data_IF_990944269077
#
_entry.id   IF_990944269077
#
_cell.length_a   1.000
_cell.length_b   1.000
_cell.length_c   1.000
_cell.angle_alpha   90.00
_cell.angle_beta   90.00
_cell.angle_gamma   90.00
#
_symmetry.space_group_name_H-M   'P 1'
#
loop_
_entity.id
_entity.type
_entity.pdbx_description
1 polymer ?
#
# COMPACT_ATOMS: atom_id res chain seq x y z
N UNK A 1 26.94 23.52 -30.14
CA UNK A 1 26.32 24.90 -29.42
C UNK A 1 27.24 25.36 -29.85
N UNK A 2 26.59 26.29 -30.65
CA UNK A 2 27.15 27.88 -31.90
C UNK A 2 27.82 28.93 -30.97
N UNK A 3 28.36 29.35 -31.61
CA UNK A 3 29.42 30.68 -30.93
C UNK A 3 28.04 31.62 -30.62
N UNK A 4 27.46 31.97 -31.07
CA UNK A 4 26.04 32.56 -30.77
C UNK A 4 25.23 32.63 -29.69
N UNK A 5 24.95 31.48 -29.35
CA UNK A 5 24.48 30.27 -28.15
C UNK A 5 25.49 31.05 -27.54
N UNK A 6 26.51 30.86 -27.26
CA UNK A 6 27.34 31.07 -25.75
C UNK A 6 27.78 32.48 -25.79
N UNK A 7 27.28 33.31 -26.82
CA UNK A 7 27.63 35.06 -26.38
C UNK A 7 26.56 35.10 -25.57
N UNK A 8 24.96 34.52 -26.12
CA UNK A 8 23.70 34.92 -25.88
C UNK A 8 23.62 34.28 -23.88
N UNK A 9 24.53 33.25 -23.98
CA UNK A 9 24.36 32.81 -22.72
C UNK A 9 25.18 33.44 -21.78
N UNK A 10 26.36 33.79 -22.07
CA UNK A 10 26.70 34.90 -21.52
C UNK A 10 26.38 35.79 -20.99
N UNK A 11 25.72 36.68 -21.82
CA UNK A 11 24.70 38.20 -21.40
C UNK A 11 23.41 38.13 -20.83
N UNK A 12 22.75 36.47 -20.68
CA UNK A 12 21.99 36.40 -19.75
C UNK A 12 22.19 35.99 -18.18
N UNK A 13 23.67 35.03 -18.17
CA UNK A 13 23.87 34.31 -16.95
C UNK A 13 24.78 35.65 -16.06
N UNK A 14 24.38 36.14 -15.06
CA UNK A 14 24.73 36.76 -14.33
C UNK A 14 26.43 36.82 -14.14
N UNK A 15 27.70 37.88 -14.00
CA UNK A 15 28.95 37.49 -13.92
C UNK A 15 29.45 36.66 -12.32
N UNK A 16 28.27 37.16 -11.60
CA UNK A 16 28.32 36.78 -9.75
C UNK A 16 27.82 35.67 -9.99
N UNK A 17 26.83 34.86 -10.87
CA UNK A 17 25.86 34.06 -10.67
C UNK A 17 26.65 32.64 -10.43
N UNK A 18 25.89 31.55 -9.51
CA UNK A 18 26.98 30.67 -8.77
C UNK A 18 25.64 29.15 -9.05
N UNK A 19 26.26 28.34 -9.57
CA UNK A 19 25.40 26.57 -9.51
C UNK A 19 24.71 26.27 -8.17
N UNK A 20 25.59 27.01 -7.02
CA UNK A 20 25.50 26.58 -5.71
C UNK A 20 24.92 27.75 -4.67
N UNK A 21 23.57 28.28 -5.40
CA UNK A 21 23.28 29.40 -4.24
C UNK A 21 22.54 29.10 -2.71
N UNK A 22 22.49 30.08 -1.62
CA UNK A 22 22.30 30.12 -0.37
C UNK A 22 20.76 31.25 -0.52
N UNK A 23 19.80 30.21 -0.20
CA UNK A 23 18.76 30.79 -0.02
C UNK A 23 18.34 30.30 1.27
N UNK A 24 17.19 30.84 1.70
CA UNK A 24 15.83 30.26 2.66
C UNK A 24 15.00 29.33 2.41
N UNK A 25 14.62 28.46 3.60
CA UNK A 25 13.91 27.62 2.88
C UNK A 25 12.72 27.86 2.79
N UNK A 26 12.04 28.98 2.90
CA UNK A 26 11.07 29.65 2.27
C UNK A 26 11.05 30.24 1.09
N UNK A 27 11.86 30.81 1.07
CA UNK A 27 12.71 31.35 -0.75
C UNK A 27 12.64 30.10 -1.74
N UNK A 28 13.38 28.79 -1.59
CA UNK A 28 13.36 27.69 -1.95
C UNK A 28 12.00 27.09 -2.46
N UNK A 29 11.21 26.89 -1.47
CA UNK A 29 10.22 26.10 -1.40
C UNK A 29 8.89 27.22 -2.19
N UNK A 30 8.97 28.61 -1.88
CA UNK A 30 7.58 29.12 -2.30
C UNK A 30 8.10 30.09 -3.23
N UNK A 31 9.36 30.64 -3.93
CA UNK A 31 9.60 31.53 -4.61
C UNK A 31 10.21 32.36 -4.16
N UNK A 32 11.30 32.62 -5.00
CA UNK A 32 12.18 33.36 -4.76
C UNK A 32 12.99 34.50 -6.74
N UNK A 33 13.14 35.85 -6.40
CA UNK A 33 13.54 36.28 -7.78
C UNK A 33 14.29 36.14 -8.33
N UNK A 34 15.17 35.64 -8.82
CA UNK A 34 16.11 34.92 -9.50
C UNK A 34 17.02 35.60 -10.89
N UNK A 35 17.86 36.09 -10.81
CA UNK A 35 18.40 36.81 -11.52
C UNK A 35 18.99 36.64 -12.66
N UNK A 36 18.75 35.15 -13.12
CA UNK A 36 18.87 34.60 -14.24
C UNK A 36 17.11 35.08 -15.24
N UNK A 37 16.58 34.58 -14.44
CA UNK A 37 15.21 34.48 -14.89
C UNK A 37 14.57 36.29 -15.05
N UNK A 38 15.16 36.87 -14.23
CA UNK A 38 14.91 38.76 -14.73
C UNK A 38 15.52 39.18 -15.83
N UNK A 39 16.91 38.57 -16.54
CA UNK A 39 17.19 38.73 -17.24
C UNK A 39 16.48 37.99 -18.91
N UNK A 40 16.13 37.23 -18.45
CA UNK A 40 15.15 35.96 -19.32
C UNK A 40 13.95 37.20 -19.98
N UNK A 41 13.31 37.86 -18.82
CA UNK A 41 12.15 38.04 -19.06
C UNK A 41 12.77 39.52 -19.60
N UNK A 42 13.48 40.48 -19.60
CA UNK A 42 13.77 41.14 -20.28
C UNK A 42 14.32 40.82 -21.91
N UNK A 43 14.85 39.66 -22.16
CA UNK A 43 14.62 39.27 -23.89
C UNK A 43 13.55 38.60 -24.18
N UNK A 44 12.36 39.05 -22.71
CA UNK A 44 10.92 38.09 -23.47
C UNK A 44 11.51 36.73 -24.03
N UNK A 45 11.85 36.13 -23.10
CA UNK A 45 12.10 34.86 -22.90
C UNK A 45 11.29 34.15 -22.26
N UNK A 46 10.83 34.45 -21.06
CA UNK A 46 10.00 34.20 -20.07
C UNK A 46 9.29 35.30 -19.57
N UNK A 47 8.16 34.94 -18.62
CA UNK A 47 7.18 35.94 -18.32
C UNK A 47 6.94 36.15 -16.35
N UNK A 48 7.99 34.68 -16.48
CA UNK A 48 8.21 34.63 -14.60
C UNK A 48 9.57 35.17 -14.60
N UNK A 49 10.24 35.90 -13.31
CA UNK A 49 11.14 35.80 -12.79
C UNK A 49 11.28 35.30 -11.56
N UNK A 50 10.39 34.34 -11.15
CA UNK A 50 10.71 33.72 -9.84
C UNK A 50 10.76 31.87 -10.05
N UNK A 51 11.44 31.55 -9.20
CA UNK A 51 11.64 30.52 -9.54
C UNK A 51 11.03 29.93 -7.41
N UNK A 52 10.49 28.74 -7.46
CA UNK A 52 10.30 28.43 -6.01
C UNK A 52 9.94 26.56 -6.73
N UNK A 53 10.29 25.84 -5.98
CA UNK A 53 9.77 24.34 -6.27
C UNK A 53 7.93 24.10 -6.00
N UNK A 54 7.47 24.94 -5.10
CA UNK A 54 5.69 24.75 -5.10
C UNK A 54 5.55 25.96 -5.43
N UNK A 55 6.08 27.06 -5.71
CA UNK A 55 5.54 28.38 -6.43
C UNK A 55 3.93 28.49 -6.90
N UNK A 56 3.22 29.15 -6.13
CA UNK A 56 1.79 29.45 -6.73
C UNK A 56 0.54 28.01 -5.99
N UNK A 57 1.24 27.21 -5.37
CA UNK A 57 0.46 25.60 -5.01
C UNK A 57 -0.37 25.86 -3.83
N UNK A 58 -0.25 27.73 -3.14
CA UNK A 58 -0.60 28.00 -2.22
C UNK A 58 -1.73 28.30 -2.02
N UNK A 59 -2.94 27.68 -1.56
CA UNK A 59 -4.48 28.39 -1.96
C UNK A 59 -5.26 28.32 -2.99
N UNK A 60 -4.55 26.94 -4.29
CA UNK A 60 -4.24 27.00 -5.27
C UNK A 60 -5.48 25.47 -5.32
N UNK A 61 -6.25 25.62 -6.88
CA UNK A 61 -6.95 24.19 -6.72
C UNK A 61 -5.69 22.82 -7.90
N UNK A 62 -4.97 22.22 -6.95
CA UNK A 62 -3.66 21.65 -7.29
C UNK A 62 -4.12 20.46 -8.87
N UNK A 63 -5.31 20.03 -8.74
CA UNK A 63 -5.61 19.29 -9.56
C UNK A 63 -7.04 18.40 -9.72
N UNK A 64 -7.50 18.12 -10.42
CA UNK A 64 -8.93 17.66 -10.71
C UNK A 64 -8.62 15.95 -10.75
N UNK A 65 -9.17 15.18 -10.18
CA UNK A 65 -9.56 13.44 -10.23
C UNK A 65 -10.99 13.35 -9.90
N UNK A 66 -11.22 12.28 -11.78
CA UNK A 66 -12.39 11.86 -11.30
C UNK A 66 -12.64 10.74 -10.92
N UNK A 67 -12.81 9.84 -9.70
CA UNK A 67 -13.19 8.72 -9.52
C UNK A 67 -14.43 7.81 -9.69
N UNK A 68 -13.90 6.35 -10.00
CA UNK A 68 -15.33 5.56 -9.78
C UNK A 68 -16.14 5.40 -8.64
N UNK A 69 -17.49 6.12 -8.31
CA UNK A 69 -18.06 6.21 -6.86
C UNK A 69 -18.27 4.64 -6.60
N UNK A 70 -18.31 3.48 -7.72
CA UNK A 70 -18.97 1.86 -7.33
C UNK A 70 -20.05 1.81 -7.12
N UNK A 71 -21.07 2.93 -7.36
CA UNK A 71 -22.59 2.48 -7.39
C UNK A 71 -22.75 1.31 -7.95
N UNK A 72 -22.28 0.91 -9.45
CA UNK A 72 -22.63 0.07 -10.45
C UNK A 72 -21.54 -1.84 -9.79
N UNK A 73 -20.32 -1.38 -9.44
CA UNK A 73 -19.59 -2.30 -9.23
C UNK A 73 -18.36 -1.67 -8.30
N UNK A 74 -19.04 -2.44 -6.35
CA UNK A 74 -17.78 -1.95 -5.23
C UNK A 74 -16.20 -2.22 -5.21
N UNK A 75 -15.93 -3.07 -6.10
CA UNK A 75 -14.60 -3.66 -6.51
C UNK A 75 -14.12 -2.64 -7.13
N UNK A 76 -14.23 -1.48 -7.83
CA UNK A 76 -13.98 -0.56 -8.43
C UNK A 76 -14.00 1.02 -7.88
N UNK A 77 -14.67 1.00 -6.39
CA UNK A 77 -15.32 2.61 -6.00
C UNK A 77 -13.22 2.97 -5.68
N UNK A 78 -13.55 4.41 -5.84
CA UNK A 78 -12.32 5.23 -5.60
C UNK A 78 -10.83 5.02 -7.04
N UNK A 79 -11.46 3.85 -8.13
CA UNK A 79 -10.36 3.78 -8.81
C UNK A 79 -10.40 5.10 -9.69
N UNK A 80 -9.46 5.51 -10.82
CA UNK A 80 -9.42 7.26 -11.26
C UNK A 80 -9.36 6.56 -12.53
N UNK A 81 -10.90 7.80 -12.96
CA UNK A 81 -11.12 7.68 -14.59
C UNK A 81 -10.54 8.83 -15.17
N UNK A 82 -9.91 9.51 -14.67
CA UNK A 82 -9.50 10.61 -14.91
C UNK A 82 -8.82 11.78 -14.25
N UNK A 83 -7.63 12.31 -14.75
CA UNK A 83 -6.74 13.49 -13.99
C UNK A 83 -6.54 14.64 -14.85
N UNK A 84 -6.91 15.84 -14.34
CA UNK A 84 -6.99 17.05 -15.07
C UNK A 84 -7.98 16.62 -16.16
N UNK A 85 -8.97 16.30 -16.64
CA UNK A 85 -9.77 15.65 -17.56
C UNK A 85 -8.87 14.80 -18.46
N UNK A 86 -7.83 14.24 -18.82
CA UNK A 86 -7.15 13.02 -19.23
C UNK A 86 -7.35 11.97 -18.35
N UNK A 87 -7.83 10.91 -19.76
CA UNK A 87 -7.75 9.66 -19.14
C UNK A 87 -6.44 8.75 -19.19
N UNK A 88 -5.71 9.74 -20.04
CA UNK A 88 -4.25 8.63 -19.84
C UNK A 88 -3.18 9.51 -20.14
N UNK A 89 -1.84 9.11 -19.80
CA UNK A 89 -0.70 10.55 -19.50
C UNK A 89 0.06 10.30 -21.10
N UNK A 90 -1.10 9.94 -22.05
CA UNK A 90 0.34 9.83 -23.13
C UNK A 90 1.02 11.07 -23.77
N UNK A 91 0.63 11.73 -23.45
CA UNK A 91 1.26 13.02 -23.55
C UNK A 91 2.92 13.66 -23.09
N UNK A 92 2.74 12.62 -21.82
CA UNK A 92 3.59 12.90 -20.47
C UNK A 92 5.14 11.04 -20.59
N UNK A 93 4.35 10.17 -20.91
CA UNK A 93 4.90 8.82 -20.71
C UNK A 93 5.20 8.44 -22.39
N UNK A 94 5.66 7.35 -22.35
CA UNK A 94 5.78 6.52 -23.83
C UNK A 94 5.66 5.28 -24.20
N UNK A 95 5.21 5.10 -22.93
CA UNK A 95 4.96 3.52 -23.35
C UNK A 95 3.22 3.53 -22.99
N UNK A 96 2.46 2.24 -23.00
CA UNK A 96 0.85 1.93 -22.61
C UNK A 96 0.83 1.99 -20.91
N UNK A 97 1.78 0.85 -20.57
CA UNK A 97 1.97 0.59 -19.30
C UNK A 97 1.71 2.22 -18.27
N UNK A 98 3.27 2.54 -18.39
CA UNK A 98 3.33 4.02 -18.12
C UNK A 98 2.28 5.19 -18.37
N UNK A 99 1.40 5.30 -19.63
CA UNK A 99 0.86 6.71 -19.55
C UNK A 99 -0.78 6.36 -19.03
N UNK A 100 -0.99 4.58 -18.81
CA UNK A 100 -2.64 4.27 -18.33
C UNK A 100 -2.50 4.69 -16.48
N UNK A 101 -3.86 5.32 -16.46
CA UNK A 101 -3.77 5.66 -15.21
C UNK A 101 -4.50 4.46 -14.36
N UNK A 102 -3.76 4.25 -13.39
CA UNK A 102 -3.74 2.42 -12.58
C UNK A 102 -4.11 3.09 -10.89
N UNK A 103 -5.55 2.80 -10.47
CA UNK A 103 -6.00 2.49 -8.85
C UNK A 103 -6.36 3.61 -8.60
N UNK A 104 -6.17 3.79 -7.55
CA UNK A 104 -7.37 5.17 -6.45
C UNK A 104 -5.75 6.36 -6.28
N UNK A 105 -6.18 7.54 -5.53
CA UNK A 105 -5.40 8.62 -5.30
C UNK A 105 -5.08 8.49 -3.86
N UNK A 106 -5.26 6.85 -3.30
CA UNK A 106 -4.44 7.16 -2.26
C UNK A 106 -5.41 7.74 -0.81
N UNK A 107 -5.92 8.74 -1.51
CA UNK A 107 -6.88 9.72 -0.16
C UNK A 107 -8.36 9.17 -0.04
N UNK A 108 -9.06 8.75 -1.28
CA UNK A 108 -10.12 7.75 -0.87
C UNK A 108 -10.06 6.34 -0.77
N UNK A 109 -11.21 5.61 -0.13
CA UNK A 109 -11.33 4.71 1.13
C UNK A 109 -10.75 3.89 -1.07
N UNK A 110 -9.99 2.55 -0.25
CA UNK A 110 -9.25 1.63 -1.39
C UNK A 110 -10.58 0.65 -0.87
N UNK A 111 -11.25 0.50 -1.92
CA UNK A 111 -12.51 -0.35 -1.23
C UNK A 111 -12.84 -1.93 -1.79
N UNK A 112 -12.02 -2.85 -0.48
CA UNK A 112 -12.17 -4.03 -0.61
C UNK A 112 -13.49 -4.90 -1.70
N UNK A 113 -13.17 -6.44 -1.51
CA UNK A 113 -12.15 -7.18 -0.59
C UNK A 113 -10.37 -6.96 -0.99
N UNK A 114 -9.66 -6.38 -0.02
CA UNK A 114 -8.24 -6.38 -0.40
C UNK A 114 -8.19 -7.40 1.11
N UNK A 115 -8.43 -8.05 1.61
CA UNK A 115 -7.93 -9.33 2.74
C UNK A 115 -7.65 -10.10 1.83
N UNK A 116 -7.72 -10.39 0.78
CA UNK A 116 -6.61 -11.36 -0.46
C UNK A 116 -5.46 -10.21 -1.51
N UNK A 117 -5.99 -9.27 -1.07
CA UNK A 117 -4.75 -8.21 -2.33
C UNK A 117 -3.78 -8.20 -2.10
N UNK A 118 -2.81 -8.45 -2.58
CA UNK A 118 -1.43 -8.67 -3.03
C UNK A 118 -0.63 -7.77 -3.00
N UNK A 119 -1.29 -6.54 -3.95
CA UNK A 119 -0.95 -5.40 -4.64
C UNK A 119 -1.79 -4.38 -4.64
N UNK A 120 -1.77 -3.11 -4.66
CA UNK A 120 -2.83 -1.86 -5.06
C UNK A 120 -1.60 -1.29 -5.49
N UNK A 121 -2.87 -0.64 -6.81
CA UNK A 121 -2.11 0.72 -7.58
C UNK A 121 -2.76 1.95 -7.14
N UNK A 122 -2.03 3.00 -7.13
CA UNK A 122 -1.87 4.13 -6.34
C UNK A 122 -1.32 5.42 -7.77
N UNK A 123 -2.55 6.59 -7.95
CA UNK A 123 -1.78 7.30 -8.97
C UNK A 123 -1.30 8.57 -7.68
N UNK A 124 -0.19 8.33 -7.79
CA UNK A 124 0.98 10.03 -7.08
C UNK A 124 1.22 10.96 -8.42
N UNK A 125 0.07 11.75 -7.56
CA UNK A 125 -0.59 13.09 -8.92
C UNK A 125 1.31 13.95 -8.85
N UNK A 126 2.37 13.87 -7.93
CA UNK A 126 3.61 14.71 -7.74
C UNK A 126 4.87 14.09 -8.65
N UNK A 127 4.47 12.52 -8.43
CA UNK A 127 5.42 11.81 -9.77
C UNK A 127 4.47 11.57 -10.83
N UNK A 128 3.37 12.19 -10.93
CA UNK A 128 2.49 12.04 -12.35
C UNK A 128 2.47 10.29 -13.25
N UNK A 129 2.32 9.78 -12.10
CA UNK A 129 1.97 7.97 -12.22
C UNK A 129 1.58 7.55 -11.38
N UNK A 130 0.95 6.17 -11.93
CA UNK A 130 0.70 5.26 -11.10
C UNK A 130 1.82 4.14 -10.52
N UNK A 131 2.13 4.02 -9.25
CA UNK A 131 2.59 3.16 -8.34
C UNK A 131 2.07 1.90 -8.10
N UNK A 132 2.76 0.85 -8.07
CA UNK A 132 2.45 -0.54 -7.02
C UNK A 132 2.48 -0.70 -5.89
N UNK A 133 2.09 -1.01 -4.91
CA UNK A 133 2.33 -1.33 -3.62
C UNK A 133 2.00 -2.84 -3.02
N UNK A 134 3.07 -3.66 -2.55
CA UNK A 134 3.26 -4.74 -2.63
C UNK A 134 3.10 -4.93 -0.65
N UNK A 135 1.87 -5.73 -0.62
CA UNK A 135 1.52 -6.37 0.86
C UNK A 135 2.86 -6.89 1.61
N UNK A 136 3.28 -6.67 2.53
CA UNK A 136 4.53 -6.75 3.13
C UNK A 136 4.39 -7.14 4.46
N UNK A 137 3.33 -6.85 5.39
CA UNK A 137 3.23 -7.73 6.58
C UNK A 137 1.52 -6.93 6.97
N UNK A 138 1.04 -7.78 8.68
CA UNK A 138 -0.11 -7.02 8.80
C UNK A 138 0.41 -6.83 10.40
N UNK A 139 -0.38 -5.41 10.77
CA UNK A 139 0.31 -4.87 11.53
C UNK A 139 -1.42 -3.90 12.84
N UNK A 140 -0.89 -3.42 13.42
CA UNK A 140 -2.24 -2.52 13.91
C UNK A 140 -1.90 -0.99 13.92
N UNK A 141 -2.95 -0.35 13.96
CA UNK A 141 -3.23 1.36 14.17
C UNK A 141 -4.21 0.98 15.45
N UNK A 142 -3.19 1.12 16.64
CA UNK A 142 -4.40 1.07 18.09
C UNK A 142 -4.74 -0.25 18.13
N UNK A 143 -6.06 -0.65 18.39
CA UNK A 143 -6.71 -1.56 18.14
C UNK A 143 -7.48 -2.60 17.24
N UNK A 144 -6.62 -1.95 15.77
CA UNK A 144 -7.30 -1.71 14.61
C UNK A 144 -6.68 -3.06 13.70
N UNK A 145 -6.78 -4.08 13.39
CA UNK A 145 -6.08 -4.84 12.33
C UNK A 145 -5.66 -4.15 10.55
N UNK A 146 -4.24 -4.02 10.44
CA UNK A 146 -4.26 -3.33 9.10
C UNK A 146 -3.18 -4.30 8.25
N UNK A 147 -3.64 -4.25 7.31
CA UNK A 147 -2.67 -4.74 6.23
C UNK A 147 -1.60 -3.73 5.71
N UNK A 148 -0.25 -3.91 6.17
CA UNK A 148 0.80 -2.88 5.73
C UNK A 148 1.25 -3.00 3.98
N UNK A 149 1.03 -2.10 2.90
CA UNK A 149 1.51 -2.25 1.50
C UNK A 149 3.07 -1.05 1.54
N UNK A 150 4.20 -1.29 1.12
CA UNK A 150 5.10 -0.92 0.47
C UNK A 150 5.65 -0.45 -0.76
N UNK A 151 5.91 0.72 -1.31
CA UNK A 151 6.68 0.27 -2.44
C UNK A 151 7.42 -0.68 -2.76
N UNK A 152 8.05 -1.66 -3.19
CA UNK A 152 8.57 -2.62 -3.85
C UNK A 152 9.75 -1.86 -4.44
N UNK A 153 10.92 -2.90 -4.41
CA UNK A 153 12.36 -2.24 -4.76
C UNK A 153 12.07 -2.75 -6.55
N UNK A 154 11.05 -3.56 -6.72
CA UNK A 154 10.91 -4.26 -8.20
C UNK A 154 10.04 -3.19 -9.14
N UNK A 155 9.52 -2.27 -8.39
CA UNK A 155 8.83 -1.11 -8.96
C UNK A 155 9.50 -0.21 -9.53
N UNK A 156 10.08 0.24 -8.73
CA UNK A 156 11.82 1.25 -9.30
C UNK A 156 13.21 0.45 -10.00
N UNK A 157 13.06 -0.41 -10.35
CA UNK A 157 13.64 -1.23 -10.70
C UNK A 157 13.92 -0.43 -12.45
N UNK A 158 15.26 -0.06 -12.98
CA UNK A 158 15.61 0.44 -14.49
C UNK A 158 14.84 -0.31 -15.41
N UNK A 159 14.36 -1.54 -15.70
CA UNK A 159 13.21 -2.41 -16.68
C UNK A 159 12.25 -1.74 -16.59
N UNK A 160 11.26 -1.62 -15.34
CA UNK A 160 10.14 -1.77 -15.11
C UNK A 160 9.99 -0.43 -15.11
N UNK A 161 10.99 0.81 -14.53
CA UNK A 161 10.54 1.60 -15.14
C UNK A 161 10.73 3.02 -16.55
N UNK A 162 11.27 1.76 -17.19
CA UNK A 162 11.59 2.17 -19.44
C UNK A 162 10.58 3.39 -19.23
N UNK A 163 9.31 3.20 -19.43
CA UNK A 163 8.03 4.23 -19.77
C UNK A 163 8.26 5.68 -19.22
N UNK A 164 8.92 6.10 -18.24
CA UNK A 164 9.11 6.85 -17.69
C UNK A 164 10.38 7.57 -17.64
N UNK A 165 11.19 7.77 -18.68
CA UNK A 165 12.21 8.14 -18.97
C UNK A 165 12.67 8.43 -20.14
N UNK A 166 12.73 10.06 -20.37
CA UNK A 166 12.65 10.96 -22.04
C UNK A 166 13.75 9.94 -22.39
N UNK A 167 13.42 9.84 -23.94
CA UNK A 167 14.40 9.43 -24.89
C UNK A 167 15.87 10.37 -24.81
N UNK A 168 16.55 9.62 -24.41
CA UNK A 168 18.09 9.94 -24.57
C UNK A 168 18.85 10.62 -23.24
N UNK A 169 18.18 10.46 -22.20
CA UNK A 169 18.23 9.94 -20.76
C UNK A 169 18.61 8.34 -20.20
N UNK A 170 19.77 8.06 -19.92
CA UNK A 170 19.83 6.95 -19.25
C UNK A 170 19.23 6.76 -17.87
N UNK A 171 18.23 5.50 -18.09
CA UNK A 171 17.29 5.13 -17.02
C UNK A 171 18.37 4.48 -16.31
N UNK A 172 18.40 4.83 -14.36
CA UNK A 172 18.80 4.57 -13.53
C UNK A 172 18.16 3.58 -12.74
N UNK A 173 18.18 2.22 -11.84
CA UNK A 173 17.54 1.69 -10.87
C UNK A 173 16.83 2.75 -9.81
N UNK A 174 15.95 3.22 -8.76
CA UNK A 174 15.43 3.87 -8.12
C UNK A 174 15.28 5.06 -8.05
N UNK A 175 14.98 5.61 -9.91
CA UNK A 175 15.43 6.71 -10.40
C UNK A 175 13.78 6.93 -10.95
N UNK A 176 13.07 7.89 -11.30
CA UNK A 176 12.19 8.94 -11.95
C UNK A 176 12.71 9.75 -12.81
N UNK A 177 12.82 9.47 -14.30
CA UNK A 177 12.56 11.22 -14.71
C UNK A 177 11.68 12.38 -15.06
N UNK A 178 11.40 12.97 -13.82
CA UNK A 178 10.05 14.02 -13.68
C UNK A 178 10.01 15.39 -15.18
N UNK A 179 11.02 15.48 -15.78
CA UNK A 179 10.86 16.29 -16.95
C UNK A 179 10.03 16.09 -17.70
N UNK A 180 9.61 15.52 -18.45
CA UNK A 180 8.49 14.95 -19.18
C UNK A 180 7.06 15.72 -18.39
N UNK A 181 6.95 15.99 -16.95
CA UNK A 181 5.90 15.94 -16.27
C UNK A 181 5.95 17.37 -15.65
N UNK A 182 6.67 17.75 -15.10
CA UNK A 182 7.49 18.99 -14.47
C UNK A 182 7.65 20.15 -15.61
N UNK A 183 6.70 21.10 -15.60
CA UNK A 183 7.25 22.17 -16.53
C UNK A 183 7.92 23.62 -15.54
N UNK A 184 8.69 23.90 -15.89
CA UNK A 184 9.11 25.33 -15.76
C UNK A 184 8.55 26.16 -15.79
N UNK A 185 8.06 27.51 -15.27
CA UNK A 185 7.66 28.70 -15.57
C UNK A 185 7.06 29.28 -16.84
N UNK A 186 8.06 29.23 -17.81
CA UNK A 186 9.01 29.63 -18.76
C UNK A 186 8.40 28.58 -20.13
N UNK A 187 7.60 27.26 -19.68
CA UNK A 187 7.34 26.14 -20.98
C UNK A 187 7.90 24.90 -20.85
N UNK A 188 9.25 25.18 -20.56
CA UNK A 188 10.55 24.15 -20.67
C UNK A 188 10.65 23.09 -19.38
N UNK A 189 11.00 21.77 -20.07
CA UNK A 189 11.31 20.53 -18.82
C UNK A 189 12.15 21.18 -18.13
N UNK A 190 11.68 20.84 -16.83
CA UNK A 190 12.67 20.90 -15.59
C UNK A 190 13.15 19.75 -15.16
N UNK A 191 14.26 19.86 -15.01
CA UNK A 191 15.43 18.45 -15.21
C UNK A 191 15.52 17.86 -13.95
N UNK A 192 14.48 17.52 -13.39
CA UNK A 192 14.04 16.95 -11.88
C UNK A 192 13.89 15.20 -12.46
N UNK A 193 14.38 14.76 -11.06
CA UNK A 193 14.88 13.06 -10.96
C UNK A 193 14.06 12.87 -9.60
N UNK A 194 13.01 12.15 -9.45
CA UNK A 194 11.87 11.58 -8.25
C UNK A 194 13.75 10.54 -7.98
N UNK A 195 13.38 10.23 -6.72
CA UNK A 195 13.90 9.03 -5.80
C UNK A 195 13.36 8.64 -4.68
N UNK A 196 13.38 8.03 -3.81
CA UNK A 196 12.94 7.43 -2.53
C UNK A 196 13.78 8.43 -1.68
N UNK A 197 13.67 9.17 -0.62
CA UNK A 197 14.72 9.59 0.38
C UNK A 197 15.77 9.03 0.60
N UNK A 198 17.06 9.79 0.82
CA UNK A 198 18.60 8.76 0.30
C UNK A 198 19.03 7.89 -0.10
N UNK A 199 18.22 8.47 -1.43
CA UNK A 199 18.21 7.04 -2.89
C UNK A 199 17.65 5.70 -2.36
N UNK A 200 17.00 5.69 -1.26
CA UNK A 200 16.25 4.08 -1.32
C UNK A 200 16.04 3.36 -2.39
N UNK A 201 16.71 2.46 -2.73
CA UNK A 201 16.62 1.29 -3.86
C UNK A 201 17.32 2.07 -5.23
N UNK A 202 18.29 3.02 -5.02
CA UNK A 202 19.03 3.33 -6.17
C UNK A 202 20.65 2.59 -5.98
N UNK A 203 21.57 2.81 -7.06
CA UNK A 203 22.66 2.52 -6.75
C UNK A 203 23.19 2.78 -5.54
N UNK A 204 24.05 1.88 -5.04
CA UNK A 204 24.44 2.13 -3.76
C UNK A 204 26.16 3.46 -3.68
N UNK A 205 26.25 3.85 -4.55
CA UNK A 205 27.11 4.69 -4.76
C UNK A 205 26.48 6.07 -4.22
N UNK A 206 25.37 6.11 -4.68
CA UNK A 206 24.87 7.56 -4.39
C UNK A 206 24.60 8.01 -2.70
N UNK A 207 24.13 6.49 -2.55
CA UNK A 207 24.40 6.62 -0.82
C UNK A 207 25.79 7.07 0.14
N UNK A 208 26.75 6.62 -0.97
CA UNK A 208 28.31 6.93 -0.16
C UNK A 208 28.63 8.38 -0.46
N UNK A 209 28.42 8.85 -1.98
CA UNK A 209 28.62 10.21 -2.43
C UNK A 209 28.25 11.49 -1.54
N UNK A 210 27.05 11.34 -1.48
CA UNK A 210 26.32 11.82 -0.74
C UNK A 210 26.14 11.84 0.97
N UNK A 211 26.93 10.41 1.50
CA UNK A 211 27.02 10.24 3.00
C UNK A 211 25.40 10.52 3.48
N UNK A 212 24.88 9.71 2.85
CA UNK A 212 23.74 9.33 3.45
C UNK A 212 23.50 7.64 3.39
N UNK A 213 22.02 7.22 4.38
CA UNK A 213 22.15 6.00 4.79
C UNK A 213 20.63 5.30 4.84
N UNK A 214 20.06 4.99 3.19
CA UNK A 214 18.83 4.57 2.86
C UNK A 214 18.17 3.72 4.40
N UNK A 215 17.35 3.92 4.16
CA UNK A 215 16.30 2.61 5.18
C UNK A 215 15.04 2.68 4.78
N UNK A 216 14.75 1.29 4.83
CA UNK A 216 13.44 0.85 4.47
C UNK A 216 12.14 1.47 5.46
N UNK A 217 12.42 1.33 6.82
CA UNK A 217 11.36 1.50 7.56
C UNK A 217 11.25 3.62 7.80
N UNK A 218 12.34 3.86 7.48
CA UNK A 218 12.48 5.54 7.54
C UNK A 218 12.14 5.88 6.44
N UNK A 219 12.75 5.40 5.31
CA UNK A 219 12.17 6.21 3.75
C UNK A 219 11.23 5.61 2.41
N UNK A 220 10.74 4.31 2.95
CA UNK A 220 9.63 3.98 2.01
C UNK A 220 8.51 4.64 2.11
N UNK A 221 7.62 4.63 1.06
CA UNK A 221 6.43 5.14 0.90
C UNK A 221 5.95 3.76 1.53
N UNK A 222 4.84 3.87 2.41
CA UNK A 222 3.53 3.15 3.12
C UNK A 222 2.43 3.46 3.11
N UNK A 223 1.59 2.69 2.95
CA UNK A 223 -0.31 2.72 3.12
C UNK A 223 -0.26 1.43 4.56
N UNK A 224 -0.88 2.24 5.27
CA UNK A 224 -1.78 0.60 5.89
C UNK A 224 -3.25 0.98 6.37
N UNK A 225 -3.55 -0.58 6.21
CA UNK A 225 -5.16 -0.43 4.96
C UNK A 225 -5.70 -1.47 5.75
N UNK A 226 -7.36 -1.48 6.49
CA UNK A 226 -7.93 -2.10 7.03
C UNK A 226 -8.45 -2.85 6.25
N UNK A 227 -8.34 -4.26 6.28
CA UNK A 227 -8.38 -5.27 4.66
C UNK A 227 -10.27 -5.34 4.56
N UNK A 228 -10.94 -5.36 5.56
CA UNK A 228 -12.38 -5.45 5.27
C UNK A 228 -13.42 -4.28 4.69
N UNK A 229 -12.66 -3.05 5.22
CA UNK A 229 -13.65 -1.41 4.70
C UNK A 229 -12.58 -0.30 3.73
N UNK A 230 -11.10 -1.25 3.90
CA UNK A 230 -10.43 -0.05 2.74
C UNK A 230 -9.83 1.19 3.41
N UNK A 231 -10.15 1.32 4.38
CA UNK A 231 -10.19 2.45 4.56
C UNK A 231 -8.80 2.59 5.36
N UNK A 232 -7.92 3.85 4.80
CA UNK A 232 -6.75 4.02 5.64
C UNK A 232 -6.31 4.38 6.80
N UNK A 233 -5.70 3.95 7.51
CA UNK A 233 -5.59 4.30 8.67
C UNK A 233 -4.47 5.16 9.24
N UNK A 234 -2.91 4.81 8.58
CA UNK A 234 -2.09 5.57 8.44
C UNK A 234 -1.48 5.25 7.16
N UNK A 235 -0.76 6.39 6.68
CA UNK A 235 0.03 6.53 5.34
C UNK A 235 1.03 7.26 5.37
N UNK A 236 2.38 6.91 4.36
CA UNK A 236 3.10 8.17 4.59
C UNK A 236 3.81 8.20 2.81
N UNK A 237 3.37 9.03 1.87
CA UNK A 237 4.18 8.87 0.38
C UNK A 237 5.28 9.74 1.04
N UNK A 238 6.46 9.49 0.41
CA UNK A 238 7.83 9.86 0.55
C UNK A 238 8.60 9.87 -0.71
N UNK A 239 9.24 10.90 -1.19
CA UNK A 239 9.86 10.97 -2.45
C UNK A 239 11.17 12.01 -1.82
N UNK A 240 12.10 12.17 -2.84
CA UNK A 240 13.12 13.00 -3.00
C UNK A 240 13.07 13.25 -4.21
N UNK A 241 13.15 14.78 -4.59
CA UNK A 241 13.57 15.55 -5.54
C UNK A 241 14.79 15.76 -5.75
N UNK A 242 15.56 15.65 -7.04
CA UNK A 242 16.99 15.87 -7.23
C UNK A 242 17.16 16.32 -8.98
N UNK A 243 17.91 17.21 -8.66
CA UNK A 243 18.21 17.98 -9.65
C UNK A 243 19.57 17.22 -10.94
N UNK A 244 19.31 16.57 -12.06
CA UNK A 244 20.35 16.52 -13.41
C UNK A 244 21.00 17.24 -13.75
N UNK A 245 22.16 17.81 -13.67
CA UNK A 245 23.12 18.23 -14.45
C UNK A 245 23.32 17.84 -15.50
N UNK A 246 23.40 18.38 -16.36
CA UNK A 246 23.62 18.05 -18.25
C UNK A 246 25.11 18.05 -18.59
N UNK A 247 25.72 17.13 -19.24
CA UNK A 247 27.36 17.05 -19.27
C UNK A 247 27.73 18.05 -19.86
N UNK A 248 27.10 19.00 -20.58
CA UNK A 248 27.13 20.16 -21.19
C UNK A 248 26.95 21.73 -20.39
N UNK A 249 26.78 21.59 -19.67
CA UNK A 249 26.15 22.64 -18.57
C UNK A 249 27.17 23.75 -18.41
N UNK A 250 28.39 23.30 -18.19
CA UNK A 250 29.52 24.12 -17.76
C UNK A 250 31.02 23.57 -18.27
N UNK A 251 31.52 23.72 -19.53
CA UNK A 251 32.32 23.09 -19.61
C UNK A 251 33.22 22.99 -18.14
N UNK A 252 34.10 21.64 -17.94
CA UNK A 252 35.04 21.92 -16.90
C UNK A 252 34.66 21.61 -15.32
N UNK A 253 33.21 22.06 -15.70
CA UNK A 253 32.61 21.66 -14.42
C UNK A 253 32.63 20.54 -13.64
N UNK A 254 32.95 20.15 -12.53
CA UNK A 254 32.74 18.69 -12.34
C UNK A 254 31.55 18.16 -11.80
N UNK A 255 30.35 19.04 -11.78
CA UNK A 255 29.25 18.69 -11.63
C UNK A 255 28.71 17.62 -12.79
N UNK A 256 28.86 18.40 -13.69
CA UNK A 256 28.89 17.62 -15.15
C UNK A 256 28.00 16.27 -14.95
N UNK A 257 26.75 15.54 -15.72
CA UNK A 257 26.66 14.28 -15.68
C UNK A 257 26.54 13.72 -14.15
N UNK A 258 25.75 14.86 -13.25
CA UNK A 258 26.09 14.21 -11.84
C UNK A 258 24.18 14.34 -11.60
N UNK A 259 23.51 13.92 -9.91
CA UNK A 259 22.53 13.86 -10.05
C UNK A 259 22.05 14.17 -8.49
N UNK A 260 22.29 15.38 -8.44
CA UNK A 260 22.12 16.18 -7.13
C UNK A 260 21.44 16.26 -6.45
N UNK A 261 20.97 16.20 -5.10
CA UNK A 261 19.74 15.44 -4.15
C UNK A 261 19.30 17.45 -3.96
N UNK A 262 18.05 17.80 -3.99
CA UNK A 262 17.40 18.99 -3.35
C UNK A 262 17.21 18.37 -2.08
N UNK A 263 15.86 17.89 -2.02
CA UNK A 263 15.38 17.94 -0.72
C UNK A 263 14.47 16.53 -0.77
N UNK A 264 13.93 15.80 0.29
CA UNK A 264 13.15 14.91 0.48
C UNK A 264 11.70 15.75 0.95
N UNK A 265 10.38 15.06 1.10
CA UNK A 265 9.53 15.29 1.61
C UNK A 265 8.63 14.34 1.93
N UNK A 266 7.96 14.33 2.59
CA UNK A 266 6.68 13.18 3.10
C UNK A 266 5.49 13.96 3.62
N UNK A 267 4.39 13.49 2.61
CA UNK A 267 3.26 13.64 2.94
C UNK A 267 2.70 12.46 3.88
N UNK A 268 2.23 12.89 5.24
CA UNK A 268 1.60 11.53 6.12
C UNK A 268 0.64 11.79 6.84
N UNK A 269 -0.58 10.78 7.28
CA UNK A 269 -1.50 10.94 7.54
C UNK A 269 -1.33 9.55 8.64
N UNK A 270 -1.84 9.74 9.73
CA UNK A 270 -2.02 9.38 10.99
C UNK A 270 -3.51 9.20 11.60
N UNK A 271 -4.38 8.41 11.54
CA UNK A 271 -5.58 8.42 12.04
C UNK A 271 -5.18 8.16 13.40
N UNK A 272 -4.03 8.19 14.10
CA UNK A 272 -4.18 8.20 15.91
C UNK A 272 -3.90 9.56 16.15
N UNK A 273 -4.03 10.46 15.69
CA UNK A 273 -4.09 12.02 15.62
C UNK A 273 -5.04 12.30 16.12
N UNK A 274 -6.09 11.59 15.33
CA UNK A 274 -7.75 12.04 15.63
C UNK A 274 -8.16 10.71 16.27
N UNK A 275 -8.03 10.74 18.18
CA UNK A 275 -8.60 9.42 18.41
C UNK A 275 -10.39 9.51 18.80
N UNK A 276 -10.86 10.24 18.67
CA UNK A 276 -12.70 10.68 18.13
C UNK A 276 -12.89 9.65 16.47
N UNK A 277 -11.99 9.97 15.54
CA UNK A 277 -12.66 9.60 14.56
C UNK A 277 -11.76 7.57 14.75
N UNK A 278 -10.92 7.49 15.52
CA UNK A 278 -10.35 6.14 14.99
C UNK A 278 -11.34 5.00 16.08
N UNK A 279 -11.88 6.02 17.40
CA UNK A 279 -12.97 5.40 18.01
C UNK A 279 -14.02 4.98 17.73
N UNK A 280 -14.89 5.72 16.49
CA UNK A 280 -15.87 5.69 15.60
C UNK A 280 -15.91 4.53 14.52
N UNK A 281 -14.44 4.84 14.03
CA UNK A 281 -13.76 3.63 13.01
C UNK A 281 -13.82 2.18 13.31
N UNK A 282 -13.14 2.17 14.85
CA UNK A 282 -13.26 0.75 15.55
C UNK A 282 -14.54 -0.10 15.91
N UNK A 283 -15.71 1.23 16.42
CA UNK A 283 -16.63 0.51 16.64
C UNK A 283 -17.58 0.44 15.19
N UNK A 284 -17.47 0.89 13.62
CA UNK A 284 -17.84 0.47 12.93
C UNK A 284 -17.57 -0.66 12.59
N UNK A 285 -15.95 -0.87 12.31
CA UNK A 285 -15.55 -1.95 11.99
C UNK A 285 -15.90 -3.28 13.08
N UNK A 286 -15.78 -2.87 14.31
CA UNK A 286 -16.36 -4.32 15.00
C UNK A 286 -17.86 -4.84 14.65
N UNK A 287 -18.56 -3.86 14.44
CA UNK A 287 -19.74 -4.00 13.95
C UNK A 287 -20.06 -4.69 12.96
N UNK A 288 -19.40 -4.15 11.92
CA UNK A 288 -19.44 -4.85 10.35
C UNK A 288 -18.54 -6.22 10.60
N UNK A 289 -17.59 -6.55 11.37
CA UNK A 289 -16.91 -8.20 11.65
C UNK A 289 -18.22 -8.56 12.32
N UNK A 290 -18.72 -8.71 12.91
CA UNK A 290 -20.05 -9.36 13.82
C UNK A 290 -21.12 -9.29 12.92
N UNK A 291 -21.93 -8.48 12.19
CA UNK A 291 -22.93 -8.72 11.35
C UNK A 291 -22.58 -9.98 9.99
N UNK A 292 -21.35 -9.26 9.43
CA UNK A 292 -20.61 -10.07 8.27
C UNK A 292 -20.88 -11.48 8.76
N UNK A 293 -19.91 -12.15 9.90
CA UNK A 293 -19.85 -13.63 10.70
C UNK A 293 -21.10 -14.22 11.39
N UNK A 294 -22.40 -13.05 11.73
CA UNK A 294 -23.24 -13.70 12.06
C UNK A 294 -24.22 -14.88 11.58
N UNK A 295 -24.22 -14.33 10.18
CA UNK A 295 -24.85 -15.70 9.53
C UNK A 295 -24.11 -17.04 9.46
N UNK A 296 -22.74 -16.95 9.37
CA UNK A 296 -21.92 -18.17 9.14
C UNK A 296 -21.88 -18.72 10.80
N UNK A 297 -22.06 -17.99 11.98
CA UNK A 297 -21.94 -18.18 13.03
C UNK A 297 -23.20 -19.47 13.26
N UNK A 298 -24.34 -18.30 12.82
CA UNK A 298 -25.83 -19.38 12.79
C UNK A 298 -25.80 -20.84 11.97
N UNK A 299 -24.99 -20.69 10.87
CA UNK A 299 -24.88 -21.40 10.00
C UNK A 299 -23.90 -23.15 10.65
N UNK A 300 -23.00 -22.92 11.30
CA UNK A 300 -21.91 -23.51 12.08
C UNK A 300 -23.10 -24.18 13.05
N UNK A 301 -23.72 -23.45 13.71
CA UNK A 301 -24.34 -23.93 15.35
C UNK A 301 -25.65 -25.14 14.45
N UNK A 302 -26.32 -24.57 13.52
CA UNK A 302 -27.34 -25.28 12.72
C UNK A 302 -26.57 -26.66 12.33
N UNK A 303 -25.29 -26.58 12.10
CA UNK A 303 -24.60 -28.05 11.07
C UNK A 303 -24.20 -28.96 12.83
N UNK A 304 -23.75 -28.03 13.90
CA UNK A 304 -23.19 -28.36 14.62
C UNK A 304 -24.12 -29.37 15.68
N UNK A 305 -25.11 -28.92 15.51
CA UNK A 305 -26.81 -29.53 16.33
C UNK A 305 -27.51 -30.07 15.62
N UNK A 306 -27.11 -30.68 14.45
CA UNK A 306 -27.51 -31.76 13.58
C UNK A 306 -26.52 -32.72 13.49
N UNK A 307 -25.03 -32.36 13.85
CA UNK A 307 -24.31 -34.02 14.02
C UNK A 307 -24.73 -33.99 14.94
N UNK A 308 -25.01 -33.26 16.05
CA UNK A 308 -25.02 -33.95 17.43
C UNK A 308 -26.41 -34.93 17.53
N UNK A 309 -27.51 -34.13 16.94
CA UNK A 309 -28.72 -35.01 16.96
C UNK A 309 -28.40 -36.06 16.12
N UNK A 310 -27.39 -36.29 15.57
CA UNK A 310 -27.09 -37.49 14.75
C UNK A 310 -26.22 -39.17 14.92
N UNK A 311 -25.51 -37.78 16.41
CA UNK A 311 -24.59 -38.94 17.08
C UNK A 311 -25.97 -39.45 18.20
N UNK A 312 -26.48 -38.49 18.81
CA UNK A 312 -27.73 -38.78 19.61
C UNK A 312 -28.53 -40.25 19.00
N UNK A 313 -28.91 -40.03 17.81
CA UNK A 313 -29.85 -40.55 17.43
C UNK A 313 -29.15 -42.23 16.98
N UNK A 314 -28.05 -42.46 16.41
CA UNK A 314 -27.16 -42.78 16.15
C UNK A 314 -27.04 -44.10 17.29
N UNK A 315 -26.70 -43.60 18.66
CA UNK A 315 -25.75 -44.20 20.04
C UNK A 315 -27.81 -44.77 20.16
N UNK A 316 -28.54 -44.17 20.18
CA UNK A 316 -29.83 -44.51 20.64
C UNK A 316 -30.13 -46.11 19.90
N UNK A 317 -30.03 -45.59 18.03
CA UNK A 317 -30.29 -47.12 17.46
C UNK A 317 -29.39 -48.06 17.68
N UNK A 318 -28.20 -48.03 18.10
CA UNK A 318 -27.06 -48.94 18.00
C UNK A 318 -27.15 -49.73 19.65
N UNK A 319 -27.92 -49.12 20.46
CA UNK A 319 -28.45 -49.79 22.12
C UNK A 319 -29.57 -50.67 21.59
N UNK A 320 -30.61 -49.50 21.02
CA UNK A 320 -32.01 -50.46 20.36
C UNK A 320 -31.50 -51.51 19.63
N UNK A 321 -31.06 -51.93 18.90
CA UNK A 321 -30.03 -53.00 18.00
C UNK A 321 -29.58 -54.13 18.72
N UNK A 322 -29.04 -53.94 20.48
CA UNK A 322 -28.44 -54.98 21.03
C UNK A 322 -29.72 -55.90 21.76
N UNK A 323 -30.13 -57.37 21.21
CA UNK A 323 -30.83 -58.31 21.98
C UNK A 323 -30.69 -58.16 23.56
N UNK A 324 -31.60 -58.38 23.92
CA UNK A 324 -31.63 -58.58 25.55
C UNK A 324 -31.16 -60.02 26.39
N UNK A 325 -29.90 -60.30 25.94
CA UNK A 325 -29.32 -61.42 26.64
C UNK A 325 -29.00 -61.27 28.02
N UNK A 326 -29.18 -60.29 28.74
CA UNK A 326 -29.38 -60.39 30.49
C UNK A 326 -30.81 -60.89 30.98
N UNK A 327 -31.91 -61.03 30.42
CA UNK A 327 -33.15 -61.30 31.17
C UNK A 327 -33.26 -62.71 30.40
N UNK A 328 -32.36 -63.33 29.94
CA UNK A 328 -32.87 -64.94 29.46
C UNK A 328 -31.94 -65.77 30.53
N UNK A 329 -30.65 -65.71 31.26
CA UNK A 329 -30.01 -66.03 31.85
C UNK A 329 -30.28 -66.29 33.41
N UNK A 330 -31.49 -65.30 34.19
CA UNK A 330 -31.95 -65.70 35.43
C UNK A 330 -33.40 -66.66 35.37
N UNK A 331 -33.64 -66.59 34.45
CA UNK A 331 -34.89 -67.16 34.36
C UNK A 331 -34.41 -69.08 33.96
N UNK A 332 -33.08 -69.37 33.76
CA UNK A 332 -32.55 -70.23 33.32
C UNK A 332 -32.10 -70.97 34.40
N UNK A 333 -31.82 -70.40 35.36
CA UNK A 333 -31.12 -70.96 36.41
C UNK A 333 -32.16 -70.70 37.90
N UNK A 334 -33.71 -70.34 37.56
CA UNK A 334 -34.24 -70.81 38.45
C UNK A 334 -35.14 -72.06 37.97
N UNK A 335 -35.46 -72.28 36.89
CA UNK A 335 -35.72 -73.58 36.37
C UNK A 335 -34.94 -74.72 36.70
N UNK A 336 -33.47 -74.84 36.45
CA UNK A 336 -32.94 -75.63 37.15
C UNK A 336 -32.65 -76.44 38.64
N UNK A 337 -33.19 -75.63 39.73
CA UNK A 337 -33.17 -76.02 40.91
C UNK A 337 -34.71 -76.72 41.51
N UNK A 338 -35.61 -76.65 40.45
CA UNK A 338 -37.40 -77.96 40.91
C UNK A 338 -36.56 -79.40 40.42
N UNK A 339 -35.98 -79.71 39.64
CA UNK A 339 -35.49 -80.44 38.77
C UNK A 339 -34.66 -81.63 39.49
N UNK A 340 -34.45 -81.51 40.83
CA UNK A 340 -33.25 -82.25 41.06
C UNK A 340 -33.08 -82.76 43.06
N UNK A 341 -34.77 -82.50 42.81
CA UNK A 341 -35.37 -83.11 44.23
C UNK A 341 -36.39 -84.46 43.84
N UNK A 342 -36.10 -85.57 43.16
CA UNK A 342 -36.39 -86.78 43.39
C UNK A 342 -35.60 -88.60 43.35
N UNK A 343 -35.60 -88.60 44.24
CA UNK A 343 -34.67 -89.99 44.39
C UNK A 343 -33.15 -90.09 44.70
N UNK A 344 -33.22 -89.89 46.10
CA UNK A 344 -32.56 -91.31 46.60
C UNK A 344 -32.85 -91.78 47.91
N UNK A 345 -33.53 -92.71 48.27
CA UNK A 345 -33.95 -93.42 49.73
C UNK A 345 -32.86 -93.38 50.19
N UNK A 346 -33.64 -93.52 51.48
CA UNK A 346 -33.20 -94.89 52.40
C UNK A 346 -31.70 -94.76 52.77
N UNK A 347 -31.05 -94.22 54.22
CA UNK A 347 -30.70 -94.69 55.13
C UNK A 347 -29.86 -93.88 56.45
N UNK A 348 -30.59 -94.31 57.68
CA UNK A 348 -30.38 -94.51 58.42
C UNK A 348 -29.49 -93.21 59.32
N UNK A 349 -30.64 -92.70 60.59
CA UNK A 349 -30.13 -92.23 62.09
C UNK A 349 -28.93 -92.27 62.51
N UNK A 350 -29.66 -91.40 63.72
CA UNK A 350 -28.55 -91.20 65.04
C UNK A 350 -27.92 -89.25 65.21
N UNK A 351 -29.21 -89.14 66.01
CA UNK A 351 -28.66 -88.02 67.50
C UNK A 351 -28.11 -87.09 67.26
N UNK A 352 -28.77 -85.95 67.75
CA UNK A 352 -28.57 -84.95 69.37
C UNK A 352 -28.03 -84.04 68.73
N UNK A 353 -28.33 -82.60 69.16
CA UNK A 353 -27.84 -81.82 70.15
C UNK A 353 -26.28 -81.27 70.03
N UNK A 354 -26.00 -79.93 69.70
CA UNK A 354 -26.48 -78.69 70.94
C UNK A 354 -26.33 -77.67 69.98
#
# INVERSE_FOLDING_TARGET
MDMLMKGLARSIIPSDWSLIQKHSTEEVIWGYTDPVLERLKTFGQTDSTDFGFFMNQNDSKSFEIEAISGKKNVKETGKISSWNGQKDLSDVWFTPDAYTLQGSDSNSPMVPPLANASRLDIFVDLLCRSLYFERTEQSRVSKIKVDVYNVPLDELKKENNRGYWKKGLTNRDGMIDLSSCTKLTFGESAPLIASLPHFLYAAKNYGNLYNVRPSIEKHSSFIKVEPMTGIILEAAKRFQLNTFVSRNFHPGNPANNSIIPAFWLSQSFSAVDHPGLLTKLGQQIRWLVLVTNFPLALLVIAICGNLAAFFVGFKIHSQAGQPRRSQARSLKEIGQLDASSGETLERQNLTTIS
#
